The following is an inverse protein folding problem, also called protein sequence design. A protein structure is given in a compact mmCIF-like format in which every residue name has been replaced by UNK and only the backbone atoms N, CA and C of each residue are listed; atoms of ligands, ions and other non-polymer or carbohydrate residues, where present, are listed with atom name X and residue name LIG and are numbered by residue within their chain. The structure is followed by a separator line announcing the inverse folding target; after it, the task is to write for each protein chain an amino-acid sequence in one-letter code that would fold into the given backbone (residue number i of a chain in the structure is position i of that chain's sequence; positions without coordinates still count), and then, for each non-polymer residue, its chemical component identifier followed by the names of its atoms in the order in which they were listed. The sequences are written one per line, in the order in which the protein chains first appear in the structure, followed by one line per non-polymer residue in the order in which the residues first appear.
data_IF_062160642286
#
_entry.id   IF_062160642286
#
_cell.length_a   1.000
_cell.length_b   1.000
_cell.length_c   1.000
_cell.angle_alpha   90.00
_cell.angle_beta   90.00
_cell.angle_gamma   90.00
#
_symmetry.space_group_name_H-M   'P 1'
#
loop_
_entity.id
_entity.type
_entity.pdbx_description
1 polymer ?
#
# COMPACT_ATOMS: atom_id res chain seq x y z
N UNK A 1 -27.56 9.08 12.49
CA UNK A 1 -27.25 10.18 13.18
C UNK A 1 -26.17 8.98 14.32
N UNK A 2 -24.86 9.72 14.58
CA UNK A 2 -23.73 9.57 14.99
C UNK A 2 -24.50 8.97 16.51
N UNK A 3 -25.06 9.39 17.14
CA UNK A 3 -25.88 9.56 18.58
C UNK A 3 -26.13 8.58 19.04
N UNK A 4 -26.72 7.29 17.99
CA UNK A 4 -27.17 6.11 17.92
C UNK A 4 -26.27 5.10 18.28
N UNK A 5 -24.91 5.71 17.43
CA UNK A 5 -23.95 4.69 17.41
C UNK A 5 -22.71 4.86 19.34
N UNK A 6 -22.94 6.03 19.23
CA UNK A 6 -22.97 6.00 21.16
C UNK A 6 -23.82 5.45 22.07
N UNK A 7 -24.86 5.88 21.89
CA UNK A 7 -26.15 4.68 22.58
C UNK A 7 -25.68 3.34 22.49
N UNK A 8 -25.49 2.71 21.92
CA UNK A 8 -25.29 1.48 21.59
C UNK A 8 -24.45 1.19 23.01
N UNK A 9 -23.29 2.12 23.57
CA UNK A 9 -22.41 2.07 24.55
C UNK A 9 -23.07 2.79 25.36
N UNK A 10 -23.43 3.13 25.54
CA UNK A 10 -24.35 4.27 26.76
C UNK A 10 -25.54 4.03 27.19
N UNK A 11 -26.07 3.30 28.12
CA UNK A 11 -27.56 2.64 28.14
C UNK A 11 -28.58 4.23 28.75
N UNK A 12 -27.93 5.31 29.16
CA UNK A 12 -28.09 6.68 29.46
C UNK A 12 -29.14 6.88 28.46
N UNK A 13 -28.00 7.23 27.43
CA UNK A 13 -28.61 8.09 26.06
C UNK A 13 -29.15 7.27 25.12
N UNK A 14 -28.98 5.90 25.27
CA UNK A 14 -29.87 4.89 24.48
C UNK A 14 -31.52 5.36 24.61
N UNK A 15 -31.59 5.29 26.24
CA UNK A 15 -33.08 5.55 27.05
C UNK A 15 -33.44 6.55 26.88
N UNK A 16 -32.88 7.56 26.62
CA UNK A 16 -33.09 9.09 26.04
C UNK A 16 -33.53 9.41 24.77
N UNK A 17 -33.04 8.33 23.60
CA UNK A 17 -33.02 8.28 22.17
C UNK A 17 -34.46 7.51 22.23
N UNK A 18 -34.82 6.73 22.86
CA UNK A 18 -35.87 5.80 22.70
C UNK A 18 -37.06 6.87 23.25
N UNK A 19 -37.05 7.79 24.09
CA UNK A 19 -38.20 8.57 24.67
C UNK A 19 -38.12 9.55 23.99
N UNK A 20 -37.06 10.82 23.25
CA UNK A 20 -37.46 11.67 23.01
C UNK A 20 -36.73 12.03 21.96
N UNK A 21 -36.33 11.16 20.65
CA UNK A 21 -35.94 10.89 19.85
C UNK A 21 -36.32 11.21 18.51
N UNK A 22 -37.89 11.21 18.83
CA UNK A 22 -38.89 11.63 18.19
C UNK A 22 -40.40 12.51 18.86
N UNK A 23 -40.00 13.13 19.74
CA UNK A 23 -40.93 14.19 20.18
C UNK A 23 -41.80 14.89 19.14
N UNK A 24 -43.21 14.95 19.14
CA UNK A 24 -44.28 15.97 18.17
C UNK A 24 -44.09 17.38 18.76
N UNK A 25 -44.43 18.62 18.26
CA UNK A 25 -44.29 19.92 19.17
C UNK A 25 -44.00 20.03 20.66
N UNK A 26 -44.14 19.06 21.67
CA UNK A 26 -44.25 19.49 22.98
C UNK A 26 -42.83 19.03 23.93
N UNK A 27 -41.93 18.11 23.36
CA UNK A 27 -40.54 17.96 23.95
C UNK A 27 -39.58 18.54 23.57
N UNK A 28 -38.64 18.97 24.11
CA UNK A 28 -37.39 19.52 23.54
C UNK A 28 -36.09 18.07 23.33
N UNK A 29 -35.68 17.59 22.14
CA UNK A 29 -35.13 15.84 22.16
C UNK A 29 -33.45 16.34 22.46
N UNK A 30 -33.45 17.41 22.40
CA UNK A 30 -31.64 17.45 22.62
C UNK A 30 -31.00 17.08 21.41
N UNK A 31 -31.49 16.26 20.58
CA UNK A 31 -31.07 15.75 19.29
C UNK A 31 -31.03 16.74 18.05
N UNK A 32 -30.60 18.24 18.41
CA UNK A 32 -30.27 19.26 17.21
C UNK A 32 -29.28 18.85 16.52
N UNK A 33 -29.01 19.08 15.32
CA UNK A 33 -27.29 19.40 14.69
C UNK A 33 -26.23 19.60 16.36
N UNK A 34 -26.80 21.32 16.23
CA UNK A 34 -25.93 21.85 17.12
C UNK A 34 -25.70 21.09 18.74
N UNK A 35 -26.63 20.59 19.09
CA UNK A 35 -26.35 19.72 20.35
C UNK A 35 -25.53 18.66 19.95
N UNK A 36 -25.60 17.83 19.00
CA UNK A 36 -24.58 17.19 18.42
C UNK A 36 -23.53 17.00 18.41
N UNK A 37 -23.32 18.85 17.49
CA UNK A 37 -21.54 18.93 17.18
C UNK A 37 -20.99 19.49 18.73
N UNK A 38 -21.78 19.68 19.67
CA UNK A 38 -21.18 20.60 20.67
C UNK A 38 -21.08 18.87 22.16
N UNK A 39 -21.60 18.17 21.56
CA UNK A 39 -21.48 16.79 22.06
C UNK A 39 -20.11 16.14 22.14
N UNK A 40 -20.27 15.80 20.53
CA UNK A 40 -19.05 15.18 20.25
C UNK A 40 -17.36 16.18 20.27
N UNK A 41 -17.33 17.55 20.06
CA UNK A 41 -16.60 18.24 20.54
C UNK A 41 -15.92 18.25 22.07
N UNK A 42 -17.08 18.54 23.38
CA UNK A 42 -16.59 18.05 24.24
C UNK A 42 -16.21 16.76 24.67
N UNK A 43 -16.29 15.86 23.81
CA UNK A 43 -15.56 14.39 23.75
C UNK A 43 -14.62 14.30 23.17
N UNK A 44 -14.12 14.97 22.03
CA UNK A 44 -12.98 15.25 21.20
C UNK A 44 -12.08 15.78 22.39
N UNK A 45 -12.32 16.97 22.78
CA UNK A 45 -11.55 17.57 23.87
C UNK A 45 -11.18 16.70 25.01
N UNK A 46 -12.30 15.89 25.62
CA UNK A 46 -12.00 14.94 26.82
C UNK A 46 -10.99 13.75 26.28
N UNK A 47 -10.70 13.28 25.05
CA UNK A 47 -10.45 12.41 24.52
C UNK A 47 -8.57 13.01 24.57
N UNK A 48 -8.37 13.90 23.83
CA UNK A 48 -7.34 14.53 23.83
C UNK A 48 -6.28 15.06 24.88
N UNK A 49 -7.31 15.58 25.88
CA UNK A 49 -6.89 15.48 27.08
C UNK A 49 -6.02 14.35 27.95
N UNK A 50 -6.82 13.41 27.84
CA UNK A 50 -6.09 12.35 28.16
C UNK A 50 -5.16 11.63 27.68
N UNK A 51 -5.29 11.98 25.80
CA UNK A 51 -3.98 11.45 25.57
C UNK A 51 -2.70 12.52 25.68
N UNK A 52 -2.86 14.05 25.50
CA UNK A 52 -1.88 14.95 25.79
C UNK A 52 -1.32 14.41 27.74
N UNK A 53 -1.94 14.08 28.66
CA UNK A 53 -1.61 13.68 30.14
C UNK A 53 -1.01 12.00 29.88
N UNK A 54 -1.58 11.04 29.26
CA UNK A 54 -0.28 10.00 28.70
C UNK A 54 0.43 10.64 28.27
N UNK A 55 1.11 11.03 27.43
CA UNK A 55 2.57 11.50 27.09
C UNK A 55 2.92 12.10 27.65
N UNK A 56 2.96 12.54 28.31
CA UNK A 56 3.32 14.18 29.19
C UNK A 56 4.27 12.94 30.78
N UNK A 57 3.31 11.55 30.70
CA UNK A 57 4.13 10.92 31.55
C UNK A 57 4.79 9.80 31.04
N UNK A 58 4.65 9.59 29.93
CA UNK A 58 5.51 9.06 28.48
C UNK A 58 6.89 9.58 28.66
N UNK A 59 8.10 8.96 28.45
CA UNK A 59 9.35 9.12 28.32
C UNK A 59 9.85 9.32 27.04
N UNK A 60 9.14 8.55 26.16
CA UNK A 60 9.61 9.06 24.57
C UNK A 60 8.15 8.48 23.74
N UNK A 61 8.24 9.56 22.78
CA UNK A 61 6.87 9.62 21.90
C UNK A 61 7.05 9.87 20.50
N UNK A 62 6.63 9.39 19.51
CA UNK A 62 6.76 10.05 18.16
C UNK A 62 5.50 9.80 17.55
N UNK A 63 5.33 10.45 16.53
CA UNK A 63 3.98 11.08 15.71
C UNK A 63 4.74 10.65 14.46
N UNK A 64 3.69 10.13 14.10
CA UNK A 64 3.13 9.00 12.50
C UNK A 64 2.43 10.39 11.70
N UNK A 65 2.61 10.48 10.86
CA UNK A 65 1.53 11.02 9.65
C UNK A 65 1.19 10.80 8.81
N UNK A 66 0.53 10.13 8.36
CA UNK A 66 0.41 9.50 6.90
C UNK A 66 -0.69 10.49 5.92
N UNK A 67 -0.77 10.17 4.66
CA UNK A 67 -0.97 10.89 3.78
C UNK A 67 -1.79 10.37 2.71
N UNK A 68 -2.96 10.60 2.01
CA UNK A 68 -3.43 9.32 1.53
C UNK A 68 -4.38 10.41 0.14
N UNK A 69 -3.93 10.46 -1.29
CA UNK A 69 -4.63 10.95 -1.86
C UNK A 69 -6.17 10.58 -2.26
N UNK A 70 -7.47 11.81 -1.82
CA UNK A 70 -8.39 10.62 -2.55
C UNK A 70 -8.67 10.95 -3.67
N UNK A 71 -10.31 10.49 -4.27
CA UNK A 71 -10.41 10.41 -5.55
C UNK A 71 -10.18 11.68 -6.56
N UNK A 72 -10.50 12.72 -5.45
CA UNK A 72 -10.60 14.03 -6.31
C UNK A 72 -8.79 14.67 -6.16
N UNK A 73 -8.06 13.71 -5.80
CA UNK A 73 -6.86 14.30 -5.85
C UNK A 73 -6.47 15.42 -4.38
N UNK A 74 -7.06 15.10 -3.24
CA UNK A 74 -7.24 16.48 -2.52
C UNK A 74 -5.95 15.05 -1.20
N UNK A 75 -5.34 15.50 -1.00
CA UNK A 75 -4.21 14.88 0.60
C UNK A 75 -5.22 14.98 1.67
N UNK A 76 -5.88 13.89 2.23
CA UNK A 76 -5.93 13.80 3.36
C UNK A 76 -4.87 13.01 4.33
N UNK A 77 -4.38 13.77 5.19
CA UNK A 77 -3.47 14.13 6.51
C UNK A 77 -3.70 13.34 7.69
N UNK A 78 -3.63 11.96 8.36
CA UNK A 78 -3.60 11.38 9.75
C UNK A 78 -2.61 11.89 10.38
N UNK A 79 -2.88 12.61 11.65
CA UNK A 79 -1.82 11.87 13.05
C UNK A 79 -1.74 11.02 13.88
N UNK A 80 -1.15 10.54 13.88
CA UNK A 80 -1.18 9.15 15.29
C UNK A 80 0.09 9.50 16.20
N UNK A 81 -0.14 9.10 17.52
CA UNK A 81 0.95 9.73 18.50
C UNK A 81 1.10 8.20 18.67
N UNK A 82 2.60 7.96 18.80
CA UNK A 82 2.68 6.26 19.26
C UNK A 82 3.34 7.05 20.67
N UNK A 83 3.41 6.12 21.61
CA UNK A 83 4.30 6.64 22.98
C UNK A 83 4.01 5.09 23.54
N UNK A 84 5.11 5.04 24.31
CA UNK A 84 5.21 3.77 25.38
C UNK A 84 4.62 4.35 27.01
N UNK A 85 3.46 3.05 27.37
CA UNK A 85 2.79 3.29 28.74
C UNK A 85 3.79 3.62 29.79
N UNK A 86 3.35 3.06 30.96
CA UNK A 86 4.24 2.68 31.99
C UNK A 86 4.38 1.17 32.36
N UNK A 87 3.76 0.56 31.66
CA UNK A 87 4.20 -0.62 31.89
C UNK A 87 5.07 -1.63 30.54
N UNK A 88 5.53 -0.57 29.66
CA UNK A 88 6.47 -0.72 28.69
C UNK A 88 6.09 -1.03 27.47
N UNK A 89 4.52 -1.08 27.37
CA UNK A 89 4.08 -1.46 25.70
C UNK A 89 3.62 -0.08 25.00
N UNK A 90 4.00 -0.84 23.78
CA UNK A 90 3.87 0.63 22.36
C UNK A 90 2.30 0.76 22.55
N UNK A 91 1.54 1.89 22.61
CA UNK A 91 -0.01 2.55 22.66
C UNK A 91 0.12 3.61 21.28
N UNK A 92 -1.33 3.19 20.19
CA UNK A 92 -1.17 4.21 19.65
C UNK A 92 -2.22 4.79 19.77
N UNK A 93 -2.63 6.13 19.49
CA UNK A 93 -3.19 7.17 19.57
C UNK A 93 -3.55 8.25 18.27
N UNK A 94 -4.65 7.78 17.68
CA UNK A 94 -5.56 8.58 16.74
C UNK A 94 -5.66 10.12 17.04
N UNK A 95 -4.94 11.20 16.51
CA UNK A 95 -5.34 12.66 16.78
C UNK A 95 -6.70 13.65 16.45
N UNK A 96 -6.85 13.05 15.14
CA UNK A 96 -6.91 13.64 13.64
C UNK A 96 -6.48 13.71 12.35
N UNK A 97 -7.73 13.74 12.02
CA UNK A 97 -7.40 14.36 9.77
C UNK A 97 -7.56 15.39 9.65
N UNK A 98 -6.50 16.33 8.46
CA UNK A 98 -6.83 16.93 7.96
C UNK A 98 -6.83 16.73 6.41
N UNK A 99 -7.85 17.77 5.78
CA UNK A 99 -7.91 17.55 4.23
C UNK A 99 -7.00 18.52 3.41
N UNK A 100 -5.85 18.83 2.80
CA UNK A 100 -5.44 19.82 2.11
C UNK A 100 -5.46 19.79 0.63
N UNK A 101 -6.07 20.42 -0.26
CA UNK A 101 -5.62 20.68 -2.02
C UNK A 101 -4.40 20.81 -2.08
N UNK A 102 -3.94 20.10 -2.66
CA UNK A 102 -2.32 20.46 -3.32
C UNK A 102 -1.19 20.48 -2.47
N UNK A 103 -1.17 19.61 -1.63
CA UNK A 103 0.05 19.56 -0.93
C UNK A 103 1.67 18.75 -1.28
N UNK A 104 2.30 19.95 -1.27
CA UNK A 104 3.64 19.30 -1.56
C UNK A 104 4.19 18.98 -0.49
N UNK A 105 4.55 17.67 -0.11
CA UNK A 105 5.49 16.84 0.76
C UNK A 105 5.57 16.95 1.79
N UNK A 106 4.98 15.95 2.39
CA UNK A 106 5.43 15.23 4.27
C UNK A 106 7.16 15.56 4.56
N UNK A 107 8.11 15.49 3.29
CA UNK A 107 9.51 15.57 3.43
C UNK A 107 9.98 16.69 2.84
N UNK A 108 9.12 17.80 2.42
CA UNK A 108 9.57 19.20 1.67
C UNK A 108 10.19 20.28 2.23
N UNK A 109 11.49 19.92 1.67
CA UNK A 109 12.59 21.00 2.35
C UNK A 109 12.12 22.44 2.82
N UNK A 110 11.41 22.87 2.23
CA UNK A 110 11.02 24.28 2.72
C UNK A 110 9.76 24.69 3.27
N UNK A 111 8.15 23.92 2.79
CA UNK A 111 7.04 23.98 3.02
C UNK A 111 6.55 22.47 3.57
N UNK A 112 7.51 21.54 3.88
CA UNK A 112 6.71 20.21 4.33
C UNK A 112 6.57 20.35 5.44
N UNK A 113 5.41 19.08 6.16
CA UNK A 113 5.13 18.66 7.66
C UNK A 113 6.65 18.80 8.82
N UNK A 114 7.79 18.19 8.13
CA UNK A 114 9.08 17.86 8.23
C UNK A 114 9.85 19.03 9.25
N UNK A 115 9.67 19.67 7.68
CA UNK A 115 10.10 21.51 8.04
C UNK A 115 9.61 21.94 9.14
N UNK A 116 8.10 22.45 8.83
CA UNK A 116 7.38 22.95 9.99
C UNK A 116 6.96 22.12 11.64
N UNK A 117 7.22 21.04 11.75
CA UNK A 117 7.66 20.15 12.77
C UNK A 117 8.74 20.96 13.38
N UNK A 118 9.73 20.86 12.83
CA UNK A 118 11.72 21.11 12.76
C UNK A 118 11.13 22.66 13.06
N UNK A 119 10.90 23.86 13.10
CA UNK A 119 10.59 24.96 13.39
C UNK A 119 10.12 25.26 14.96
N UNK A 120 8.93 24.51 15.25
CA UNK A 120 8.39 24.25 16.50
C UNK A 120 9.44 23.17 17.74
N UNK A 121 9.95 22.39 16.94
CA UNK A 121 10.79 21.44 17.99
C UNK A 121 11.55 20.94 17.23
N UNK A 122 12.90 21.81 16.87
CA UNK A 122 14.51 21.24 16.56
C UNK A 122 15.07 20.07 16.80
N UNK A 123 14.67 19.74 17.77
CA UNK A 123 15.02 18.36 18.20
C UNK A 123 14.22 17.54 17.84
N UNK A 124 13.23 17.55 16.93
CA UNK A 124 12.92 16.54 16.83
C UNK A 124 13.35 15.80 15.38
N UNK A 125 13.48 14.24 15.58
CA UNK A 125 14.42 13.62 14.09
C UNK A 125 13.26 13.28 13.24
N UNK A 126 13.30 13.44 12.37
CA UNK A 126 12.70 12.70 11.41
C UNK A 126 12.96 11.57 10.89
N UNK A 127 12.16 10.68 10.44
CA UNK A 127 12.60 9.22 9.65
C UNK A 127 11.40 9.13 9.19
N UNK A 128 11.47 8.85 7.48
CA UNK A 128 10.76 8.66 6.59
C UNK A 128 10.37 7.17 6.71
N UNK A 129 8.75 6.50 6.46
CA UNK A 129 8.28 5.82 6.13
C UNK A 129 9.09 4.52 5.53
N UNK A 130 9.21 3.52 6.81
CA UNK A 130 9.78 2.09 5.80
C UNK A 130 9.16 1.23 4.81
N UNK A 131 8.14 1.61 5.37
CA UNK A 131 7.04 1.09 4.03
C UNK A 131 6.96 2.02 2.61
N UNK A 132 7.07 2.78 2.92
CA UNK A 132 6.65 4.01 1.42
C UNK A 132 8.04 3.56 1.07
N UNK A 133 9.81 3.71 1.84
CA UNK A 133 10.78 3.53 1.18
C UNK A 133 10.78 2.37 0.51
N UNK A 134 10.13 1.06 0.99
CA UNK A 134 10.44 -0.35 0.43
C UNK A 134 9.41 0.13 -0.53
N UNK A 135 8.48 0.49 -0.87
CA UNK A 135 7.65 0.98 -2.50
C UNK A 135 8.14 1.67 -3.22
N UNK A 136 9.23 2.88 -2.59
CA UNK A 136 10.15 3.32 -4.28
C UNK A 136 11.09 1.99 -4.57
N UNK A 137 11.97 1.58 -3.48
CA UNK A 137 12.48 0.35 -4.26
C UNK A 137 11.91 -0.54 -5.31
N UNK A 138 10.79 -0.69 -5.02
CA UNK A 138 9.58 -2.00 -5.54
C UNK A 138 9.46 -1.24 -6.88
N UNK A 139 9.29 0.26 -7.22
CA UNK A 139 8.70 0.97 -8.11
C UNK A 139 10.61 1.23 -8.90
N UNK A 140 11.30 1.82 -8.68
CA UNK A 140 12.54 1.59 -9.64
C UNK A 140 13.16 0.51 -9.78
N UNK A 141 12.90 -0.50 -8.82
CA UNK A 141 13.58 -2.20 -9.96
C UNK A 141 12.92 -2.19 -10.85
N UNK A 142 11.20 -1.96 -10.67
CA UNK A 142 10.04 -2.02 -11.79
C UNK A 142 10.49 -1.32 -13.30
N UNK A 143 10.91 -0.29 -12.94
CA UNK A 143 10.96 1.04 -13.61
C UNK A 143 12.14 0.26 -14.51
N UNK A 144 13.37 0.28 -14.28
CA UNK A 144 13.99 -0.63 -15.11
C UNK A 144 14.13 -1.55 -16.24
N UNK A 145 12.84 -1.93 -16.25
CA UNK A 145 12.20 -3.44 -17.22
C UNK A 145 10.79 -2.48 -18.06
N UNK A 146 11.33 -2.57 -19.25
CA UNK A 146 9.89 -2.21 -20.33
C UNK A 146 8.50 -2.51 -19.96
N UNK A 147 9.26 -4.81 -20.11
CA UNK A 147 8.11 -5.30 -19.98
C UNK A 147 7.44 -5.37 -18.32
N UNK A 148 8.04 -4.82 -17.71
CA UNK A 148 7.67 -5.03 -16.11
C UNK A 148 6.20 -3.35 -15.79
N UNK A 149 7.04 -2.37 -16.58
CA UNK A 149 6.78 -0.80 -16.70
C UNK A 149 5.19 -0.80 -17.68
N UNK A 150 5.00 -1.77 -18.56
CA UNK A 150 3.82 -1.60 -19.49
C UNK A 150 2.92 -2.57 -19.08
N UNK A 151 3.05 -3.89 -18.07
CA UNK A 151 1.97 -4.57 -17.57
C UNK A 151 1.61 -4.34 -16.16
N UNK A 152 2.40 -3.97 -15.55
CA UNK A 152 2.46 -4.29 -14.11
C UNK A 152 1.32 -2.85 -13.26
N UNK A 153 0.74 -2.17 -13.94
CA UNK A 153 0.27 -0.97 -13.81
C UNK A 153 0.81 0.22 -12.65
N UNK A 154 2.45 0.46 -13.25
CA UNK A 154 2.72 0.92 -12.47
C UNK A 154 2.62 2.52 -12.43
N UNK A 155 1.91 3.06 -13.24
CA UNK A 155 1.39 4.58 -13.52
C UNK A 155 0.24 4.79 -12.89
N UNK A 156 -0.90 3.98 -11.87
CA UNK A 156 -1.74 4.22 -11.74
C UNK A 156 -1.54 4.39 -9.94
N UNK A 157 -1.01 4.45 -9.13
CA UNK A 157 -0.57 5.48 -8.01
C UNK A 157 0.75 5.02 -7.19
N UNK A 158 1.66 5.54 -6.88
CA UNK A 158 2.93 5.33 -5.78
C UNK A 158 2.50 4.75 -4.65
N UNK A 159 1.42 5.05 -3.93
CA UNK A 159 1.03 4.73 -2.73
C UNK A 159 0.03 3.30 -2.43
N UNK A 160 -0.51 2.38 -2.96
CA UNK A 160 -0.94 1.52 -3.14
C UNK A 160 -0.35 -0.16 -3.49
N UNK A 161 0.40 -0.33 -2.82
CA UNK A 161 1.45 -1.35 -3.33
C UNK A 161 0.88 -2.83 -3.16
N UNK A 162 0.27 -2.77 -2.15
CA UNK A 162 -0.95 -3.99 -2.00
C UNK A 162 -1.43 -4.80 -3.19
N UNK A 163 -2.17 -3.31 -3.47
CA UNK A 163 -3.26 -3.30 -4.98
C UNK A 163 -2.44 -4.29 -6.08
N UNK A 164 -0.85 -3.53 -6.04
CA UNK A 164 0.12 -4.62 -7.28
C UNK A 164 0.13 -5.47 -6.93
N UNK A 165 0.59 -6.30 -5.85
CA UNK A 165 0.29 -7.81 -5.56
C UNK A 165 -0.67 -8.74 -5.62
N UNK A 166 -1.78 -7.84 -5.43
CA UNK A 166 -3.07 -9.14 -5.66
C UNK A 166 -3.28 -8.92 -7.14
N UNK A 167 -3.44 -7.70 -7.61
CA UNK A 167 -3.16 -7.85 -9.53
C UNK A 167 -2.22 -8.83 -10.40
N UNK A 168 -1.09 -8.47 -9.57
CA UNK A 168 -0.19 -9.68 -10.30
C UNK A 168 -0.39 -10.92 -10.14
N UNK A 169 -1.17 -11.72 -8.69
CA UNK A 169 -1.25 -12.54 -8.16
C UNK A 169 -2.52 -13.48 -8.70
N UNK A 170 -3.90 -12.17 -9.62
CA UNK A 170 -4.88 -12.71 -9.63
C UNK A 170 -4.92 -13.00 -11.61
N UNK A 171 -3.72 -12.55 -12.03
CA UNK A 171 -3.04 -12.25 -13.03
C UNK A 171 -2.49 -13.56 -13.61
N UNK A 172 -1.30 -13.77 -12.27
CA UNK A 172 -0.19 -14.99 -12.22
C UNK A 172 -1.45 -16.42 -12.54
N UNK A 173 -2.39 -16.47 -11.83
CA UNK A 173 -3.40 -17.46 -11.23
C UNK A 173 -4.23 -17.73 -12.49
N UNK A 174 -4.65 -16.47 -13.09
CA UNK A 174 -6.14 -16.90 -14.14
C UNK A 174 -5.42 -16.62 -15.64
N UNK A 175 -4.07 -16.85 -15.99
CA UNK A 175 -3.32 -16.60 -16.80
C UNK A 175 -4.10 -16.86 -18.44
N UNK A 176 -4.31 -18.43 -18.22
CA UNK A 176 -5.43 -18.82 -19.48
C UNK A 176 -6.40 -18.37 -19.42
N UNK A 177 -7.23 -18.00 -18.47
CA UNK A 177 -8.40 -17.60 -18.56
C UNK A 177 -8.70 -16.05 -19.31
N UNK A 178 -7.85 -15.12 -18.54
CA UNK A 178 -7.14 -14.12 -19.23
C UNK A 178 -7.16 -13.64 -21.01
N UNK A 179 -5.75 -14.97 -21.17
CA UNK A 179 -5.89 -15.34 -22.46
C UNK A 179 -7.10 -15.73 -23.07
N UNK A 180 -7.89 -16.27 -23.15
CA UNK A 180 -9.05 -16.92 -23.47
C UNK A 180 -10.04 -15.75 -23.46
N UNK A 181 -10.49 -14.81 -23.22
CA UNK A 181 -11.20 -13.55 -22.80
C UNK A 181 -10.89 -12.87 -23.66
N UNK A 182 -9.17 -12.48 -23.65
CA UNK A 182 -8.54 -11.49 -24.73
C UNK A 182 -8.70 -12.12 -25.94
N UNK A 183 -8.64 -13.52 -26.23
CA UNK A 183 -8.85 -14.35 -27.83
C UNK A 183 -10.18 -14.08 -28.25
N UNK A 184 -11.32 -14.29 -27.22
CA UNK A 184 -13.08 -13.76 -27.76
C UNK A 184 -13.24 -12.50 -27.80
N UNK A 185 -11.91 -11.42 -27.45
CA UNK A 185 -12.64 -9.67 -27.69
C UNK A 185 -12.09 -9.69 -28.83
N UNK A 186 -10.72 -10.25 -29.45
CA UNK A 186 -10.38 -10.13 -30.53
C UNK A 186 -11.10 -10.71 -31.52
N UNK A 187 -11.65 -12.00 -31.27
CA UNK A 187 -12.40 -12.77 -32.77
C UNK A 187 -14.17 -12.14 -32.41
N UNK A 188 -14.81 -11.32 -31.41
CA UNK A 188 -15.58 -10.65 -31.25
C UNK A 188 -16.08 -9.55 -32.78
N UNK A 189 -17.10 -9.67 -33.46
CA UNK A 189 -17.05 -8.81 -34.14
C UNK A 189 -17.87 -7.62 -34.30
N UNK A 190 -18.19 -7.80 -32.78
CA UNK A 190 -19.36 -6.70 -31.85
C UNK A 190 -18.76 -5.77 -31.59
N UNK A 191 -17.14 -5.43 -30.89
CA UNK A 191 -16.66 -5.47 -30.35
C UNK A 191 -16.03 -3.94 -31.21
N UNK A 192 -16.20 -2.64 -30.92
CA UNK A 192 -15.39 -1.35 -31.36
C UNK A 192 -13.81 -1.65 -32.04
N UNK A 193 -13.69 -1.15 -33.28
CA UNK A 193 -12.48 -1.73 -33.52
C UNK A 193 -10.97 -1.17 -32.58
N UNK A 194 -11.17 -0.37 -31.81
CA UNK A 194 -10.18 -0.01 -30.81
C UNK A 194 -9.97 -0.67 -29.66
N UNK A 195 -11.42 -1.69 -29.15
CA UNK A 195 -10.67 -2.58 -28.56
C UNK A 195 -10.84 -3.71 -28.65
N UNK A 196 -10.90 -4.33 -29.75
CA UNK A 196 -10.04 -5.48 -30.65
C UNK A 196 -8.71 -5.35 -30.80
N UNK A 197 -8.09 -4.10 -31.12
CA UNK A 197 -6.84 -3.83 -31.67
C UNK A 197 -6.06 -3.71 -30.24
N UNK A 198 -6.74 -3.27 -28.99
CA UNK A 198 -5.93 -3.34 -27.50
C UNK A 198 -6.14 -4.53 -27.14
N UNK A 199 -7.15 -4.96 -27.69
CA UNK A 199 -7.07 -6.89 -26.83
C UNK A 199 -6.07 -7.50 -27.36
N UNK A 200 -6.19 -7.47 -29.12
CA UNK A 200 -5.06 -8.05 -29.99
C UNK A 200 -3.23 -7.64 -29.23
N UNK A 201 -3.40 -6.48 -29.05
CA UNK A 201 -1.97 -6.04 -28.29
C UNK A 201 -1.71 -6.44 -27.28
N UNK A 202 -2.71 -6.51 -26.12
CA UNK A 202 -2.22 -7.20 -25.07
C UNK A 202 -1.98 -8.54 -24.98
N UNK A 203 -2.98 -9.14 -25.83
CA UNK A 203 -2.76 -10.62 -26.20
C UNK A 203 -1.03 -11.48 -26.55
N UNK A 204 -1.29 -10.18 -27.84
CA UNK A 204 0.57 -10.69 -28.23
C UNK A 204 1.68 -10.40 -27.44
N UNK A 205 1.63 -9.77 -26.00
CA UNK A 205 2.24 -9.57 -25.21
C UNK A 205 1.81 -10.82 -24.42
N UNK A 206 0.58 -11.32 -23.59
CA UNK A 206 0.96 -12.38 -23.22
C UNK A 206 1.01 -13.46 -23.90
N UNK A 207 1.54 -13.55 -25.52
CA UNK A 207 1.90 -14.34 -26.08
C UNK A 207 3.89 -14.43 -25.76
N UNK A 208 4.28 -13.62 -25.02
CA UNK A 208 5.63 -13.69 -25.03
C UNK A 208 6.39 -14.19 -23.80
N UNK A 209 7.10 -15.44 -24.07
CA UNK A 209 7.67 -15.95 -22.69
C UNK A 209 8.04 -14.52 -21.86
N UNK A 210 9.23 -13.59 -22.53
CA UNK A 210 10.08 -12.68 -21.21
C UNK A 210 8.39 -12.37 -20.24
N UNK A 211 7.45 -12.39 -20.70
CA UNK A 211 5.64 -11.77 -20.17
C UNK A 211 5.89 -12.55 -19.11
N UNK A 212 5.25 -13.90 -19.32
CA UNK A 212 5.26 -15.16 -18.34
C UNK A 212 6.23 -15.20 -17.56
N UNK A 213 7.61 -14.92 -17.41
CA UNK A 213 8.55 -14.88 -16.67
C UNK A 213 8.52 -13.94 -15.66
N UNK A 214 8.27 -12.61 -16.66
CA UNK A 214 8.22 -11.49 -15.46
C UNK A 214 7.52 -11.47 -14.70
N UNK A 215 6.04 -12.01 -15.07
CA UNK A 215 5.02 -11.86 -14.33
C UNK A 215 5.05 -13.10 -12.77
N UNK A 216 5.84 -14.09 -13.37
CA UNK A 216 6.10 -14.83 -12.24
C UNK A 216 7.36 -14.79 -11.36
N UNK A 217 8.17 -14.17 -11.63
CA UNK A 217 9.18 -13.16 -10.91
C UNK A 217 8.87 -12.48 -10.05
N UNK A 218 7.90 -11.28 -10.61
CA UNK A 218 7.31 -9.80 -9.91
C UNK A 218 6.37 -10.71 -8.96
N UNK A 219 5.18 -11.67 -9.55
CA UNK A 219 4.47 -12.43 -8.18
C UNK A 219 5.31 -12.47 -6.97
N UNK A 220 6.21 -13.36 -7.50
CA UNK A 220 6.93 -13.73 -5.78
C UNK A 220 7.24 -12.26 -5.08
N UNK A 221 8.43 -11.49 -5.79
CA UNK A 221 8.97 -10.45 -5.07
C UNK A 221 8.13 -9.25 -4.64
N UNK A 222 7.01 -9.33 -5.34
CA UNK A 222 5.97 -8.28 -4.80
C UNK A 222 4.96 -9.03 -3.26
N UNK A 223 4.76 -10.32 -3.68
CA UNK A 223 4.64 -10.86 -2.46
C UNK A 223 5.53 -10.91 -1.23
N UNK A 224 6.80 -11.12 -1.30
CA UNK A 224 7.77 -10.83 -0.35
C UNK A 224 7.44 -9.49 0.20
N UNK A 225 7.89 -8.35 -1.01
CA UNK A 225 7.60 -6.88 -0.24
C UNK A 225 6.21 -6.50 0.45
N UNK A 226 5.00 -7.15 -0.26
CA UNK A 226 3.89 -7.15 0.74
C UNK A 226 3.72 -7.37 1.92
N UNK A 227 4.28 -8.65 2.21
CA UNK A 227 4.28 -9.63 3.19
C UNK A 227 5.43 -8.61 4.49
N UNK A 228 6.44 -8.10 4.23
CA UNK A 228 7.27 -7.22 4.86
C UNK A 228 6.72 -6.18 5.29
N UNK A 229 6.19 -5.17 4.06
CA UNK A 229 5.44 -4.05 4.62
C UNK A 229 3.88 -4.21 5.23
N UNK A 230 3.69 -5.17 5.25
CA UNK A 230 2.36 -5.52 6.50
C UNK A 230 2.97 -6.01 8.13
N UNK A 231 3.86 -6.55 7.93
CA UNK A 231 4.45 -6.73 8.98
C UNK A 231 5.54 -5.54 9.73
N UNK A 232 5.98 -4.44 9.10
CA UNK A 232 6.52 -3.31 9.16
C UNK A 232 5.35 -2.21 9.91
N UNK A 233 3.88 -2.14 9.78
CA UNK A 233 2.74 -1.65 10.17
C UNK A 233 2.48 -2.43 11.24
N UNK A 234 2.77 -3.10 11.65
CA UNK A 234 2.89 -3.48 13.19
C UNK A 234 2.58 -2.64 14.11
N UNK A 235 1.65 -2.34 14.98
CA UNK A 235 1.75 -1.47 16.31
C UNK A 235 3.24 -2.46 17.44
N UNK A 236 2.92 -3.36 17.11
CA UNK A 236 3.99 -4.16 17.80
C UNK A 236 5.83 -4.49 18.26
N UNK A 237 5.79 -3.89 16.63
CA UNK A 237 7.05 -4.36 16.11
C UNK A 237 8.48 -3.49 16.39
N UNK A 238 9.12 -4.00 16.84
CA UNK A 238 10.35 -3.66 17.49
C UNK A 238 11.72 -3.40 15.99
N UNK A 239 12.34 -2.49 16.97
CA UNK A 239 13.66 -2.14 15.76
C UNK A 239 14.55 -3.58 15.40
N UNK A 240 14.53 -4.25 15.91
CA UNK A 240 15.44 -5.41 15.70
C UNK A 240 14.81 -6.31 15.11
N UNK A 241 13.20 -6.60 14.94
CA UNK A 241 12.58 -7.09 14.06
C UNK A 241 12.24 -6.47 12.95
N UNK A 242 12.77 -5.09 12.84
CA UNK A 242 12.36 -4.14 11.09
C UNK A 242 13.83 -4.91 10.53
N UNK A 243 14.88 -4.80 11.24
CA UNK A 243 16.40 -5.47 10.80
C UNK A 243 16.14 -6.80 10.35
N UNK A 244 15.85 -7.70 11.15
CA UNK A 244 15.54 -9.31 10.24
C UNK A 244 14.56 -9.35 9.23
N UNK A 245 13.59 -8.32 9.28
CA UNK A 245 12.89 -8.48 8.29
C UNK A 245 13.66 -7.77 7.05
N UNK A 246 14.42 -7.09 6.73
CA UNK A 246 14.98 -6.67 5.64
C UNK A 246 16.30 -7.69 5.68
N UNK A 247 16.84 -8.17 6.63
CA UNK A 247 18.16 -9.03 5.90
C UNK A 247 17.23 -10.45 5.49
N UNK A 248 16.06 -10.88 5.77
CA UNK A 248 15.29 -12.00 5.20
C UNK A 248 15.17 -11.55 3.83
N UNK A 249 14.27 -10.78 3.92
CA UNK A 249 14.25 -10.17 2.25
C UNK A 249 15.23 -10.18 1.09
N UNK A 250 16.53 -9.07 1.61
CA UNK A 250 17.75 -9.27 1.09
C UNK A 250 18.04 -10.89 0.60
N UNK A 251 18.26 -11.83 1.87
CA UNK A 251 18.77 -12.73 1.42
C UNK A 251 17.60 -13.53 0.64
N UNK A 252 16.41 -13.40 0.65
CA UNK A 252 15.19 -14.03 -0.18
C UNK A 252 15.44 -13.90 -1.82
N UNK A 253 15.85 -12.18 -2.06
CA UNK A 253 15.76 -11.55 -2.97
C UNK A 253 17.61 -12.26 -3.74
N UNK A 254 18.44 -12.46 -2.51
CA UNK A 254 19.65 -12.92 -3.78
C UNK A 254 18.93 -14.65 -4.00
N UNK A 255 18.45 -15.62 -3.07
CA UNK A 255 18.10 -16.74 -3.53
C UNK A 255 17.38 -16.61 -4.69
N UNK A 256 16.81 -15.47 -5.18
CA UNK A 256 15.96 -15.89 -6.46
C UNK A 256 16.82 -15.56 -7.96
N UNK A 257 17.90 -15.02 -7.30
CA UNK A 257 19.28 -15.19 -8.55
C UNK A 257 19.56 -16.38 -9.00
N UNK A 258 19.52 -17.39 -8.35
CA UNK A 258 19.98 -18.70 -8.77
C UNK A 258 18.57 -19.37 -8.81
N UNK A 259 16.99 -18.81 -9.26
CA UNK A 259 16.16 -19.85 -9.09
C UNK A 259 15.58 -19.69 -10.80
N UNK A 260 16.38 -19.28 -11.39
CA UNK A 260 16.26 -18.54 -12.96
C UNK A 260 15.75 -19.98 -14.13
N UNK A 261 15.99 -21.04 -13.44
CA UNK A 261 15.04 -22.28 -14.27
C UNK A 261 14.27 -22.49 -13.69
N UNK A 262 13.74 -22.12 -12.26
CA UNK A 262 12.47 -22.38 -12.06
C UNK A 262 11.71 -21.44 -12.95
N UNK A 263 11.95 -20.40 -12.18
CA UNK A 263 11.14 -19.41 -13.34
C UNK A 263 10.85 -20.08 -14.98
N UNK A 264 11.86 -19.93 -15.61
CA UNK A 264 12.28 -20.47 -17.03
C UNK A 264 10.83 -21.68 -16.90
N UNK A 265 10.70 -22.44 -16.57
CA UNK A 265 9.73 -23.69 -16.43
C UNK A 265 8.30 -22.78 -16.24
N UNK A 266 8.18 -22.21 -14.78
CA UNK A 266 6.88 -21.26 -14.75
C UNK A 266 6.25 -20.94 -15.55
N UNK A 267 7.17 -20.42 -16.62
CA UNK A 267 6.80 -19.22 -17.70
C UNK A 267 6.55 -20.33 -18.96
N UNK A 268 7.37 -21.57 -19.18
CA UNK A 268 6.95 -22.12 -20.34
C UNK A 268 5.68 -22.77 -19.95
N UNK A 269 5.25 -23.26 -18.79
CA UNK A 269 3.76 -24.16 -17.85
C UNK A 269 3.01 -22.97 -18.48
N UNK A 270 2.99 -22.08 -18.95
CA UNK A 270 1.52 -20.94 -18.77
C UNK A 270 1.44 -21.05 -20.50
N UNK A 271 1.75 -21.56 -20.84
CA UNK A 271 1.63 -22.09 -22.45
C UNK A 271 1.20 -23.11 -22.73
N UNK A 272 0.19 -23.88 -23.05
CA UNK A 272 -0.18 -25.02 -23.23
C UNK A 272 0.66 -25.71 -24.53
N UNK A 273 1.18 -27.03 -24.68
CA UNK A 273 2.21 -27.68 -25.86
C UNK A 273 1.95 -27.02 -26.86
N UNK A 274 3.48 -26.45 -27.10
CA UNK A 274 4.07 -26.20 -28.18
C UNK A 274 4.97 -24.63 -28.16
N UNK A 275 5.33 -24.02 -27.31
CA UNK A 275 6.24 -23.14 -27.48
C UNK A 275 7.48 -23.50 -27.69
N UNK A 276 8.38 -22.82 -28.48
CA UNK A 276 9.58 -24.19 -28.46
C UNK A 276 10.49 -23.75 -27.50
N UNK A 277 10.86 -24.45 -26.59
CA UNK A 277 11.61 -24.66 -25.66
C UNK A 277 12.73 -23.18 -25.57
N UNK A 278 13.23 -23.13 -24.74
CA UNK A 278 14.30 -22.17 -24.91
C UNK A 278 15.81 -22.96 -25.27
N UNK A 279 15.65 -23.75 -26.33
CA UNK A 279 16.72 -24.57 -26.97
C UNK A 279 17.66 -23.42 -27.78
N UNK A 280 18.71 -23.36 -26.72
CA UNK A 280 20.13 -23.46 -27.60
C UNK A 280 20.69 -22.35 -28.97
N UNK A 281 19.50 -22.63 -29.70
CA UNK A 281 19.25 -21.03 -30.50
C UNK A 281 19.40 -19.66 -30.28
N UNK A 282 19.05 -19.22 -28.83
CA UNK A 282 18.84 -18.27 -28.70
C UNK A 282 19.90 -17.68 -27.12
N UNK A 283 20.94 -17.63 -26.88
CA UNK A 283 21.96 -18.17 -25.98
C UNK A 283 21.31 -16.07 -25.94
N UNK A 284 21.74 -15.29 -26.61
CA UNK A 284 21.61 -14.10 -26.39
C UNK A 284 19.94 -13.84 -25.74
N UNK A 285 19.34 -14.08 -26.17
CA UNK A 285 17.84 -14.27 -25.41
C UNK A 285 17.85 -14.35 -23.53
N UNK A 286 18.22 -15.59 -23.25
CA UNK A 286 18.40 -16.15 -22.18
C UNK A 286 19.26 -15.70 -21.00
N UNK A 287 21.09 -14.55 -22.13
CA UNK A 287 21.11 -13.67 -21.25
C UNK A 287 20.88 -12.97 -21.09
N UNK A 288 20.04 -12.09 -21.86
CA UNK A 288 18.72 -10.99 -22.01
C UNK A 288 17.81 -11.23 -20.86
N UNK A 289 17.43 -12.22 -20.63
CA UNK A 289 16.28 -12.43 -19.53
C UNK A 289 17.18 -12.43 -17.77
N UNK A 290 17.99 -13.19 -17.88
CA UNK A 290 19.22 -13.21 -16.49
C UNK A 290 19.73 -11.79 -16.74
N UNK A 291 20.03 -11.27 -17.69
CA UNK A 291 20.97 -9.55 -17.28
C UNK A 291 19.85 -9.41 -16.55
N UNK A 292 18.61 -9.00 -16.81
CA UNK A 292 17.27 -8.37 -17.04
C UNK A 292 16.77 -8.79 -15.20
N UNK A 293 16.94 -10.23 -14.96
CA UNK A 293 16.55 -10.56 -13.73
C UNK A 293 17.80 -10.20 -12.52
N UNK A 294 18.89 -9.92 -13.00
CA UNK A 294 20.16 -9.52 -12.00
C UNK A 294 19.75 -8.25 -11.80
N UNK A 295 19.37 -7.09 -12.40
CA UNK A 295 19.52 -5.61 -12.99
C UNK A 295 18.50 -5.77 -11.84
N UNK A 296 17.59 -6.14 -12.09
CA UNK A 296 15.94 -5.94 -10.75
C UNK A 296 16.52 -6.72 -9.34
N UNK A 297 16.92 -7.94 -9.43
CA UNK A 297 17.35 -7.96 -7.78
C UNK A 297 18.58 -7.50 -7.63
N UNK A 298 19.76 -7.04 -8.03
CA UNK A 298 20.49 -5.91 -7.46
C UNK A 298 19.85 -4.43 -7.28
N UNK A 299 19.19 -4.01 -7.76
CA UNK A 299 18.30 -2.63 -7.55
C UNK A 299 17.36 -2.96 -6.30
N UNK A 300 16.53 -4.31 -6.31
CA UNK A 300 16.12 -4.15 -5.17
C UNK A 300 17.06 -4.81 -3.74
N UNK A 301 18.02 -4.83 -4.07
CA UNK A 301 18.77 -5.56 -2.80
C UNK A 301 19.87 -4.46 -2.64
N UNK A 302 20.77 -3.65 -3.23
CA UNK A 302 21.00 -2.31 -2.71
C UNK A 302 20.33 -1.44 -2.24
N UNK A 303 19.02 -1.57 -2.42
CA UNK A 303 18.46 0.00 -2.36
C UNK A 303 17.35 -0.48 -0.55
N UNK A 304 17.09 -1.45 -0.63
CA UNK A 304 16.87 -2.67 0.47
C UNK A 304 17.70 -1.68 2.31
N UNK A 305 19.05 -1.67 1.99
CA UNK A 305 20.16 -1.31 2.92
C UNK A 305 20.48 0.10 2.68
N UNK A 306 20.05 0.99 1.71
CA UNK A 306 19.76 2.50 2.37
C UNK A 306 18.59 3.09 3.03
#
# INVERSE_FOLDING_TARGET
MAMKLIAEYDPFLSKHILNYGNPGKENTSYMSFFTYEQFIKIMAEKVICTIVEELKSSTYYSISVDSTPDISNVDQLSFVIRYVNSIGEPVERFLGGQSYDNAANMSGAYSGVQTRIKLVAPLADFVPCSAHSLNLIGLYAASCCSVANNYFLFGLSVTRWSARNDACQSLNKNWTAVKNALQELVDSDNEKPLTRSEASGLLRNMNKLETAFMTSLWCDILQAFNNVSKKLQSIKIDISCVVGLYNTLIEYIKTLRTMFNTYEKLAQDKFEENVPQFETKNRKRKNKLMNLMNRILCLVAINTLK
#
